data_IF_599096508444
#
_entry.id   IF_599096508444
#
_cell.length_a   1.000
_cell.length_b   1.000
_cell.length_c   1.000
_cell.angle_alpha   90.00
_cell.angle_beta   90.00
_cell.angle_gamma   90.00
#
_symmetry.space_group_name_H-M   'P 1'
#
loop_
_entity.id
_entity.type
_entity.pdbx_description
1 polymer ?
#
# COMPACT_ATOMS: atom_id res chain seq x y z
N UNK A 1 -8.94 3.36 1.82
CA UNK A 1 -8.36 4.39 2.57
C UNK A 1 -9.84 4.88 3.04
N UNK A 2 -10.59 5.37 4.52
CA UNK A 2 -11.63 6.38 4.49
C UNK A 2 -11.33 7.05 5.33
N UNK A 3 -11.46 8.43 5.79
CA UNK A 3 -11.38 9.93 6.12
C UNK A 3 -12.61 9.45 6.87
N UNK A 4 -12.49 10.43 8.20
CA UNK A 4 -13.75 10.54 9.08
C UNK A 4 -14.73 11.49 8.39
N UNK A 5 -14.72 12.35 7.73
CA UNK A 5 -15.19 13.30 7.18
C UNK A 5 -16.03 12.49 5.52
N UNK A 6 -16.31 11.01 4.90
CA UNK A 6 -16.57 10.22 4.18
C UNK A 6 -17.87 9.44 5.29
N UNK A 7 -17.90 9.89 6.11
CA UNK A 7 -19.14 9.69 7.16
C UNK A 7 -19.51 10.46 7.81
N UNK A 8 -19.38 11.54 7.92
CA UNK A 8 -19.76 12.64 8.42
C UNK A 8 -20.99 13.43 7.68
N UNK A 9 -20.58 14.07 6.65
CA UNK A 9 -21.70 14.67 5.53
C UNK A 9 -22.42 13.85 4.19
N UNK A 10 -21.87 12.81 4.42
CA UNK A 10 -22.58 12.01 3.00
C UNK A 10 -22.89 10.42 3.44
N UNK A 11 -24.54 9.75 3.38
CA UNK A 11 -24.43 8.52 3.99
C UNK A 11 -24.25 7.57 2.72
N UNK A 12 -23.68 8.66 1.19
CA UNK A 12 -23.15 7.15 0.24
C UNK A 12 -22.42 6.08 0.52
N UNK A 13 -21.68 6.61 1.58
CA UNK A 13 -20.43 5.84 1.67
C UNK A 13 -20.84 4.55 2.53
N UNK A 14 -21.92 4.77 3.38
CA UNK A 14 -22.04 3.48 4.14
C UNK A 14 -23.18 2.76 3.22
N UNK A 15 -23.90 2.96 2.14
CA UNK A 15 -24.50 2.59 1.56
C UNK A 15 -23.80 1.46 0.53
N UNK A 16 -22.88 2.55 -0.04
CA UNK A 16 -21.65 1.58 -0.71
C UNK A 16 -21.25 0.71 -0.40
N UNK A 17 -20.53 0.87 0.70
CA UNK A 17 -20.01 -0.77 1.71
C UNK A 17 -20.89 -1.21 1.96
N UNK A 18 -22.19 -1.55 2.66
CA UNK A 18 -23.02 -2.34 2.54
C UNK A 18 -23.36 -3.06 0.98
N UNK A 19 -23.34 -2.56 0.19
CA UNK A 19 -23.74 -2.81 -1.24
C UNK A 19 -22.31 -3.67 -1.67
N UNK A 20 -21.21 -3.13 -1.35
CA UNK A 20 -20.05 -4.17 -1.93
C UNK A 20 -19.76 -5.67 -0.77
N UNK A 21 -20.02 -5.06 0.67
CA UNK A 21 -20.00 -6.73 1.26
C UNK A 21 -21.10 -7.26 0.83
N UNK A 22 -22.35 -7.00 0.57
CA UNK A 22 -23.48 -7.89 0.03
C UNK A 22 -23.00 -8.89 -0.82
N UNK A 23 -22.08 -7.73 -2.11
CA UNK A 23 -21.72 -8.35 -3.60
C UNK A 23 -20.64 -9.23 -3.27
N UNK A 24 -19.68 -9.49 -2.05
CA UNK A 24 -18.45 -9.95 -1.76
C UNK A 24 -19.14 -11.30 -1.15
N UNK A 25 -20.08 -11.52 -0.17
CA UNK A 25 -20.43 -12.64 0.59
C UNK A 25 -21.56 -13.28 -0.20
N UNK A 26 -22.12 -12.64 -0.98
CA UNK A 26 -23.23 -13.77 -1.38
C UNK A 26 -22.92 -13.89 -2.89
N UNK A 27 -22.09 -13.57 -3.68
CA UNK A 27 -21.69 -13.90 -5.17
C UNK A 27 -20.10 -14.10 -5.36
N UNK A 28 -19.12 -14.31 -3.97
CA UNK A 28 -18.07 -14.72 -3.68
C UNK A 28 -17.86 -15.57 -3.18
N UNK A 29 -16.93 -16.73 -3.40
CA UNK A 29 -16.47 -17.53 -1.64
C UNK A 29 -15.28 -16.82 -0.81
N UNK A 30 -15.15 -15.43 -1.42
CA UNK A 30 -13.81 -14.58 -0.82
C UNK A 30 -14.59 -14.23 0.86
N UNK A 31 -13.33 -14.96 1.88
CA UNK A 31 -13.56 -14.66 3.43
C UNK A 31 -13.00 -13.38 3.63
N UNK A 32 -13.48 -12.21 4.15
CA UNK A 32 -12.50 -11.11 4.45
C UNK A 32 -12.47 -11.19 6.00
N UNK A 33 -11.26 -10.69 5.92
CA UNK A 33 -10.41 -11.02 7.82
C UNK A 33 -9.72 -9.87 8.35
N UNK A 34 -10.29 -9.50 9.05
CA UNK A 34 -9.13 -8.36 9.62
C UNK A 34 -8.30 -7.95 10.54
N UNK A 35 -7.30 -7.52 10.64
CA UNK A 35 -6.81 -7.74 11.72
C UNK A 35 -6.22 -6.10 12.27
N UNK A 36 -5.51 -5.81 13.50
CA UNK A 36 -4.96 -4.73 13.95
C UNK A 36 -3.70 -4.14 12.89
N UNK A 37 -3.20 -3.19 12.61
CA UNK A 37 -2.17 -2.65 11.70
C UNK A 37 -0.96 -3.62 11.74
N UNK A 38 -0.61 -3.76 13.23
CA UNK A 38 0.41 -4.09 13.59
C UNK A 38 1.05 -6.05 13.22
N UNK A 39 -0.32 -6.28 13.06
CA UNK A 39 -0.66 -8.02 13.34
C UNK A 39 -0.68 -8.19 11.44
N UNK A 40 -1.56 -7.43 10.69
CA UNK A 40 -1.14 -7.01 9.24
C UNK A 40 0.30 -6.92 8.53
N UNK A 41 0.94 -5.89 9.64
CA UNK A 41 2.17 -5.84 8.80
C UNK A 41 3.30 -7.13 9.12
N UNK A 42 3.00 -8.34 9.80
CA UNK A 42 3.31 -9.21 10.28
C UNK A 42 3.01 -9.94 9.19
N UNK A 43 1.81 -10.06 8.86
CA UNK A 43 1.28 -11.45 8.20
C UNK A 43 2.21 -10.93 6.23
N UNK A 44 1.82 -9.54 6.43
CA UNK A 44 2.88 -9.35 5.08
C UNK A 44 3.90 -9.65 4.85
N UNK A 45 4.86 -9.30 5.89
CA UNK A 45 6.32 -9.70 5.56
C UNK A 45 6.12 -11.35 5.37
N UNK A 46 5.81 -12.30 6.60
CA UNK A 46 5.97 -13.04 6.41
C UNK A 46 5.59 -13.92 5.24
N UNK A 47 4.48 -13.47 4.09
CA UNK A 47 4.40 -13.42 2.89
C UNK A 47 5.08 -13.41 1.75
N UNK A 48 5.72 -12.02 2.42
CA UNK A 48 6.86 -11.71 1.47
C UNK A 48 8.26 -13.00 1.63
N UNK A 49 8.41 -12.94 2.58
CA UNK A 49 9.19 -14.20 2.96
C UNK A 49 9.38 -15.82 2.20
N UNK A 50 7.65 -16.21 1.87
CA UNK A 50 7.02 -17.04 1.79
C UNK A 50 7.35 -17.35 0.51
N UNK A 51 7.69 -16.49 -0.20
CA UNK A 51 7.76 -16.14 -2.16
C UNK A 51 9.65 -16.20 -2.18
N UNK A 52 10.30 -16.59 -1.36
CA UNK A 52 12.04 -16.40 -1.94
C UNK A 52 11.95 -14.78 -1.96
N UNK A 53 11.21 -13.77 -1.59
CA UNK A 53 12.19 -12.74 -1.05
C UNK A 53 12.48 -12.67 0.09
N UNK A 54 13.28 -12.50 0.67
CA UNK A 54 14.48 -12.50 1.60
C UNK A 54 14.81 -10.54 2.00
N UNK A 55 14.85 -10.05 0.76
CA UNK A 55 14.86 -8.51 1.56
C UNK A 55 13.72 -8.21 1.24
N UNK A 56 13.69 -6.67 2.34
CA UNK A 56 12.58 -6.08 2.29
C UNK A 56 12.69 -5.48 1.33
N UNK A 57 11.10 -5.07 1.15
CA UNK A 57 10.96 -4.15 -0.35
C UNK A 57 11.34 -2.60 -0.03
N UNK A 58 12.71 -2.53 0.16
CA UNK A 58 13.42 -1.47 0.27
C UNK A 58 14.15 -0.52 -0.84
N UNK A 59 13.26 0.74 -0.76
CA UNK A 59 13.63 1.58 -2.22
C UNK A 59 14.80 1.58 -1.67
N UNK A 60 16.10 1.20 -2.03
CA UNK A 60 17.07 1.88 -2.51
C UNK A 60 17.40 2.80 -3.32
N UNK A 61 18.59 3.55 -3.24
CA UNK A 61 19.30 4.89 -4.28
C UNK A 61 19.39 4.37 -5.90
N UNK A 62 18.27 4.60 -6.37
CA UNK A 62 17.79 4.36 -8.16
C UNK A 62 19.43 4.61 -8.83
N UNK A 63 19.67 5.13 -8.52
CA UNK A 63 21.36 5.37 -9.36
C UNK A 63 21.87 3.70 -9.16
N UNK A 64 21.93 3.44 -8.19
CA UNK A 64 22.16 2.41 -7.76
C UNK A 64 21.46 0.83 -8.10
N UNK A 65 20.54 0.62 -8.82
CA UNK A 65 20.24 -0.82 -9.01
C UNK A 65 19.06 -0.19 -10.34
N UNK A 66 19.99 -0.80 -11.55
CA UNK A 66 19.23 -0.34 -13.07
C UNK A 66 17.95 -0.71 -12.99
N UNK A 67 17.17 -1.52 -12.23
CA UNK A 67 15.77 -1.86 -12.89
C UNK A 67 14.70 -0.49 -11.74
N UNK A 68 15.52 -0.10 -10.90
CA UNK A 68 14.25 0.85 -10.16
C UNK A 68 15.02 2.61 -11.04
N UNK A 69 16.12 2.41 -11.64
CA UNK A 69 16.68 3.75 -12.81
C UNK A 69 15.79 3.65 -13.86
N UNK A 70 15.71 2.48 -14.34
CA UNK A 70 14.37 2.95 -15.81
C UNK A 70 13.11 3.18 -14.97
N UNK A 71 12.81 2.48 -14.00
CA UNK A 71 11.35 3.41 -12.97
C UNK A 71 11.42 4.50 -12.60
N UNK A 72 12.55 5.42 -12.52
CA UNK A 72 13.04 6.54 -12.13
C UNK A 72 12.43 7.77 -13.47
N UNK A 73 11.84 8.78 -13.12
CA UNK A 73 11.97 9.51 -13.77
C UNK A 73 13.14 10.34 -14.33
N UNK A 74 13.39 10.55 -15.55
CA UNK A 74 14.71 11.08 -16.24
C UNK A 74 15.13 12.23 -15.49
N UNK A 75 14.16 13.15 -15.52
CA UNK A 75 14.42 14.60 -14.93
C UNK A 75 14.80 14.78 -13.36
N UNK A 76 14.92 13.69 -12.86
CA UNK A 76 14.71 13.45 -11.43
C UNK A 76 16.23 12.97 -10.82
N UNK A 77 17.03 14.06 -9.63
CA UNK A 77 17.99 13.70 -9.35
C UNK A 77 18.10 12.21 -8.60
N UNK A 78 19.01 11.38 -8.90
CA UNK A 78 19.20 10.64 -7.85
C UNK A 78 21.01 10.38 -7.54
N UNK A 79 20.87 9.55 -6.58
CA UNK A 79 22.35 9.77 -5.85
C UNK A 79 21.97 9.85 -3.98
N UNK A 80 23.12 9.33 -3.50
CA UNK A 80 23.07 9.68 -1.94
C UNK A 80 22.74 11.58 -1.36
N UNK A 81 23.80 12.25 -2.20
CA UNK A 81 23.83 13.55 -2.24
C UNK A 81 22.44 14.08 -2.30
N UNK A 82 21.28 14.05 -3.24
CA UNK A 82 19.95 14.31 -3.32
C UNK A 82 18.72 13.30 -2.95
N UNK A 83 18.89 12.19 -2.65
CA UNK A 83 18.09 11.51 -1.50
C UNK A 83 18.71 11.07 -0.21
N UNK A 84 17.69 11.04 0.53
CA UNK A 84 17.28 10.34 1.81
C UNK A 84 18.25 8.92 2.05
N UNK A 85 19.15 8.94 3.50
CA UNK A 85 19.46 7.26 3.22
C UNK A 85 18.70 6.63 3.37
N UNK A 86 17.32 6.49 3.84
CA UNK A 86 16.85 5.50 3.87
C UNK A 86 15.12 6.40 3.68
N UNK A 87 14.08 5.99 3.43
CA UNK A 87 12.90 6.02 3.37
C UNK A 87 11.55 4.96 3.88
N UNK A 88 11.01 5.58 4.87
CA UNK A 88 9.92 4.74 5.04
C UNK A 88 8.86 5.30 4.70
N UNK A 89 8.06 4.20 3.38
CA UNK A 89 6.97 4.46 2.51
C UNK A 89 5.85 3.80 3.61
N UNK A 90 5.26 4.57 3.91
CA UNK A 90 3.84 4.29 4.23
C UNK A 90 3.01 3.62 3.10
N UNK A 91 1.51 3.18 3.68
CA UNK A 91 0.70 2.43 2.24
C UNK A 91 0.25 4.34 1.72
N UNK A 92 0.11 4.18 0.29
CA UNK A 92 0.32 4.86 -0.47
C UNK A 92 -1.17 5.79 -0.55
N UNK A 93 -0.94 7.33 -0.18
CA UNK A 93 -2.21 8.34 0.07
C UNK A 93 -2.56 7.83 -1.00
N UNK A 94 -3.63 7.23 -1.58
CA UNK A 94 -4.72 7.17 -2.93
C UNK A 94 -6.01 8.10 -2.15
N UNK A 95 -5.34 9.48 -1.63
CA UNK A 95 -6.72 10.31 -1.59
C UNK A 95 -6.76 11.59 -2.51
N UNK A 96 -7.23 11.25 -3.71
CA UNK A 96 -7.66 12.30 -4.43
C UNK A 96 -8.65 13.67 -3.60
N UNK A 97 -8.16 14.51 -3.49
CA UNK A 97 -8.98 15.50 -3.15
C UNK A 97 -9.89 15.91 -4.19
#
# INVERSE_FOLDING_TARGET
>A
MTHLVNYGNDRVALYLFNAIFEFMTNWTNIKLITSPPSELANIYFERFKLYGVNELPLYSDPCLNSHLHELWPSDWPCGSDHLPSFIIIGPQKTGLF
#
